data_IF_805368346678
#
_entry.id   IF_805368346678
#
_cell.length_a   1.000
_cell.length_b   1.000
_cell.length_c   1.000
_cell.angle_alpha   90.00
_cell.angle_beta   90.00
_cell.angle_gamma   90.00
#
_symmetry.space_group_name_H-M   'P 1'
#
loop_
_entity.id
_entity.type
_entity.pdbx_description
1 polymer ?
#
# COMPACT_ATOMS: atom_id res chain seq x y z
N UNK A 1 -0.78 6.56 -25.97
CA UNK A 1 0.42 7.21 -25.12
C UNK A 1 1.63 7.82 -26.50
N UNK A 2 1.99 8.90 -27.07
CA UNK A 2 2.37 9.25 -28.62
C UNK A 2 3.88 9.04 -27.37
N UNK A 3 5.07 8.94 -28.28
CA UNK A 3 5.96 8.55 -27.85
C UNK A 3 7.22 9.55 -27.60
N UNK A 4 6.59 10.85 -27.25
CA UNK A 4 6.78 12.05 -27.42
C UNK A 4 7.26 13.06 -25.60
N UNK A 5 6.29 12.59 -24.77
CA UNK A 5 6.60 13.31 -23.34
C UNK A 5 7.07 12.52 -22.64
N UNK A 6 8.23 12.86 -22.55
CA UNK A 6 9.08 12.85 -21.27
C UNK A 6 8.60 12.99 -19.99
N UNK A 7 8.38 11.78 -19.20
CA UNK A 7 8.28 12.35 -17.65
C UNK A 7 9.04 12.81 -16.65
N UNK A 8 8.92 13.80 -15.43
CA UNK A 8 9.68 13.63 -14.52
C UNK A 8 8.78 12.14 -13.37
N UNK A 9 9.93 11.26 -13.11
CA UNK A 9 9.72 10.29 -12.25
C UNK A 9 10.64 10.52 -11.10
N UNK A 10 9.73 10.85 -9.82
CA UNK A 10 9.79 10.59 -8.40
C UNK A 10 10.15 9.15 -7.93
N UNK A 11 8.90 8.28 -8.38
CA UNK A 11 9.02 7.25 -7.86
C UNK A 11 8.94 6.45 -9.03
N UNK A 12 9.55 5.19 -8.67
CA UNK A 12 9.47 3.43 -9.09
C UNK A 12 8.62 2.50 -8.28
N UNK A 13 7.64 2.16 -8.45
CA UNK A 13 7.54 0.43 -7.60
C UNK A 13 6.61 -0.78 -8.66
N UNK A 14 7.67 -1.76 -8.68
CA UNK A 14 7.68 -2.95 -9.13
C UNK A 14 7.30 -3.57 -8.18
N UNK A 15 5.54 -4.03 -8.88
CA UNK A 15 4.42 -4.87 -7.28
C UNK A 15 3.52 -5.70 -8.38
N UNK A 16 2.39 -5.84 -7.63
CA UNK A 16 1.32 -6.41 -8.33
C UNK A 16 1.40 -8.02 -8.96
N UNK A 17 2.13 -9.01 -8.43
CA UNK A 17 2.55 -10.03 -8.46
C UNK A 17 3.34 -10.73 -7.44
N UNK A 18 4.56 -11.08 -8.57
CA UNK A 18 5.74 -11.41 -7.60
C UNK A 18 7.09 -11.06 -8.12
N UNK A 19 7.50 -9.64 -8.32
CA UNK A 19 8.52 -9.44 -9.23
C UNK A 19 9.68 -9.84 -8.64
N UNK A 20 10.04 -10.65 -7.14
CA UNK A 20 11.30 -11.67 -7.14
C UNK A 20 11.33 -12.77 -7.97
N UNK A 21 10.96 -13.29 -8.78
CA UNK A 21 10.29 -14.10 -9.59
C UNK A 21 11.21 -13.75 -10.53
N UNK A 22 11.26 -12.52 -11.33
CA UNK A 22 12.17 -11.96 -12.55
C UNK A 22 13.74 -12.41 -12.82
N UNK A 23 13.78 -12.53 -13.76
CA UNK A 23 15.57 -12.88 -13.65
C UNK A 23 16.05 -11.27 -13.84
N UNK A 24 17.44 -11.42 -13.68
CA UNK A 24 18.34 -10.11 -13.40
C UNK A 24 18.12 -9.55 -15.12
N UNK A 25 18.62 -10.43 -16.24
CA UNK A 25 17.91 -9.87 -17.29
C UNK A 25 16.78 -9.05 -17.61
N UNK A 26 15.42 -9.60 -17.26
CA UNK A 26 14.36 -9.21 -17.26
C UNK A 26 13.88 -7.99 -16.49
N UNK A 27 14.62 -8.09 -14.88
CA UNK A 27 14.41 -6.75 -14.48
C UNK A 27 15.58 -5.03 -14.85
N UNK A 28 16.91 -5.81 -15.68
CA UNK A 28 17.81 -4.93 -16.40
C UNK A 28 16.40 -4.54 -17.53
N UNK A 29 16.37 -5.23 -17.94
CA UNK A 29 15.25 -4.56 -19.54
C UNK A 29 14.21 -3.64 -18.85
N UNK A 30 13.33 -4.27 -18.06
CA UNK A 30 12.51 -3.19 -17.24
C UNK A 30 12.84 -1.52 -16.68
N UNK A 31 14.36 -1.29 -16.35
CA UNK A 31 14.63 -0.44 -15.85
C UNK A 31 15.60 0.41 -16.61
N UNK A 32 16.12 -0.40 -17.63
CA UNK A 32 17.08 0.13 -19.36
C UNK A 32 15.84 1.35 -19.70
N UNK A 33 14.40 0.54 -19.90
CA UNK A 33 13.33 1.00 -20.54
C UNK A 33 13.16 2.22 -19.57
N UNK A 34 12.71 2.16 -18.21
CA UNK A 34 12.45 3.25 -17.73
C UNK A 34 12.91 4.52 -17.50
N UNK A 35 14.08 4.28 -17.78
CA UNK A 35 15.01 5.49 -17.71
C UNK A 35 15.47 5.88 -19.04
N UNK A 36 15.47 5.27 -20.06
CA UNK A 36 15.62 5.71 -21.31
C UNK A 36 14.82 6.35 -21.95
N UNK A 37 13.04 6.27 -21.51
CA UNK A 37 11.91 6.83 -22.13
C UNK A 37 11.45 7.88 -20.98
N UNK A 38 12.28 8.01 -19.58
CA UNK A 38 11.55 9.16 -18.80
C UNK A 38 12.71 9.53 -18.17
N UNK A 39 12.56 10.71 -17.47
CA UNK A 39 13.58 11.73 -16.74
C UNK A 39 13.00 11.20 -15.21
N UNK A 40 14.33 9.97 -14.68
CA UNK A 40 13.92 9.48 -13.53
C UNK A 40 14.69 10.42 -12.43
N UNK A 41 14.38 11.21 -11.51
CA UNK A 41 14.70 11.66 -10.62
C UNK A 41 16.40 11.32 -9.84
N UNK A 42 17.12 11.88 -9.11
CA UNK A 42 18.56 11.02 -8.87
C UNK A 42 18.09 10.45 -7.59
N UNK A 43 17.59 10.78 -6.61
CA UNK A 43 17.04 10.36 -5.56
C UNK A 43 15.61 9.75 -5.39
N UNK A 44 15.33 9.14 -6.99
CA UNK A 44 14.15 8.34 -6.87
C UNK A 44 13.39 7.36 -5.87
N UNK A 45 12.55 7.37 -5.29
CA UNK A 45 12.32 6.14 -4.78
C UNK A 45 11.94 5.01 -5.61
N UNK A 46 12.97 4.15 -5.47
CA UNK A 46 12.87 2.45 -6.81
C UNK A 46 12.42 1.13 -5.48
N UNK A 47 11.10 0.82 -5.46
CA UNK A 47 10.71 -0.12 -4.66
C UNK A 47 10.53 -1.45 -5.62
N UNK A 48 10.64 -2.54 -4.94
CA UNK A 48 10.40 -3.66 -5.20
C UNK A 48 9.60 -4.76 -4.39
N UNK A 49 8.71 -5.45 -4.51
CA UNK A 49 7.79 -6.38 -4.05
C UNK A 49 8.98 -7.55 -3.94
N UNK A 50 9.11 -8.89 -3.00
CA UNK A 50 10.02 -9.33 -2.75
C UNK A 50 8.86 -10.85 -1.40
N UNK A 51 8.95 -11.84 -1.72
CA UNK A 51 8.86 -12.90 -0.69
C UNK A 51 10.17 -13.25 -0.08
N UNK A 52 9.92 -13.55 1.27
CA UNK A 52 11.16 -13.58 2.23
C UNK A 52 11.95 -15.45 1.63
N UNK A 53 11.55 -15.92 0.50
CA UNK A 53 11.79 -17.30 0.33
C UNK A 53 12.66 -17.28 -0.90
N UNK A 54 12.41 -15.76 -2.09
CA UNK A 54 13.19 -15.43 -3.17
C UNK A 54 14.09 -14.75 -2.74
N UNK A 55 14.22 -14.10 -1.73
CA UNK A 55 15.36 -13.38 -0.86
C UNK A 55 16.88 -14.33 -1.04
N UNK A 56 17.41 -14.55 -2.10
CA UNK A 56 19.07 -15.60 -1.88
C UNK A 56 19.93 -15.01 -1.68
N UNK A 57 21.33 -15.05 -1.78
CA UNK A 57 22.16 -14.37 -1.71
C UNK A 57 22.53 -14.19 -3.13
N UNK A 58 22.28 -14.94 -4.12
CA UNK A 58 22.27 -14.31 -5.67
C UNK A 58 21.00 -13.51 -5.76
N UNK A 59 19.98 -13.21 -5.61
CA UNK A 59 19.11 -12.49 -5.66
C UNK A 59 19.34 -11.20 -5.04
N UNK A 60 20.09 -10.97 -3.55
CA UNK A 60 20.81 -9.95 -2.92
C UNK A 60 21.77 -9.03 -3.41
N UNK A 61 22.28 -10.33 -4.32
CA UNK A 61 23.88 -9.78 -4.99
C UNK A 61 23.42 -8.99 -6.30
N UNK A 62 22.18 -9.94 -6.98
CA UNK A 62 21.13 -9.11 -8.32
C UNK A 62 20.78 -7.52 -7.63
N UNK A 63 19.85 -7.47 -6.90
CA UNK A 63 19.05 -6.46 -6.59
C UNK A 63 20.82 -5.07 -6.53
N UNK A 64 21.98 -5.31 -5.74
CA UNK A 64 22.34 -4.80 -5.46
C UNK A 64 23.30 -3.75 -6.67
N UNK A 65 22.71 -4.35 -8.38
CA UNK A 65 23.59 -4.14 -9.30
C UNK A 65 22.10 -3.26 -10.25
N UNK A 66 21.09 -3.22 -9.17
CA UNK A 66 19.85 -2.55 -9.75
C UNK A 66 19.50 -0.90 -9.10
N UNK A 67 19.18 0.04 -9.55
CA UNK A 67 18.47 1.17 -9.01
C UNK A 67 17.73 1.11 -7.89
N UNK A 68 17.65 -0.78 -6.95
CA UNK A 68 16.55 -0.61 -6.33
C UNK A 68 16.88 0.25 -4.85
N UNK A 69 16.38 0.79 -4.28
CA UNK A 69 17.10 1.29 -2.86
C UNK A 69 15.71 1.32 -1.47
N UNK A 70 14.50 0.45 -1.80
CA UNK A 70 13.52 0.28 -1.22
C UNK A 70 13.15 -1.08 -1.37
N UNK A 71 12.99 -2.16 -0.25
CA UNK A 71 12.08 -3.57 -0.48
C UNK A 71 10.67 -3.16 0.26
N UNK A 72 9.80 -4.11 -0.26
CA UNK A 72 8.53 -3.85 0.40
C UNK A 72 8.13 -5.94 0.51
N UNK A 73 8.64 -6.61 1.57
CA UNK A 73 8.40 -7.79 2.22
C UNK A 73 7.48 -8.17 2.85
N UNK A 74 6.72 -9.28 2.04
CA UNK A 74 5.92 -9.82 2.37
C UNK A 74 5.36 -10.86 3.36
N UNK A 75 6.09 -10.45 4.55
CA UNK A 75 6.26 -11.74 5.99
C UNK A 75 4.66 -11.98 6.37
N UNK A 76 3.47 -11.17 6.33
CA UNK A 76 2.06 -11.81 6.75
C UNK A 76 2.30 -12.07 8.09
N UNK A 77 2.87 -12.94 9.15
CA UNK A 77 2.66 -13.66 10.21
C UNK A 77 4.62 -14.30 10.43
N UNK A 78 4.69 -13.87 11.61
CA UNK A 78 5.88 -14.88 12.27
C UNK A 78 5.12 -16.38 12.75
N UNK A 79 4.17 -16.89 12.48
CA UNK A 79 3.44 -17.83 13.27
C UNK A 79 3.47 -19.25 12.11
N UNK A 80 4.46 -20.39 12.17
CA UNK A 80 4.54 -21.24 11.00
C UNK A 80 3.70 -22.02 10.73
N UNK A 81 2.54 -21.94 11.59
CA UNK A 81 1.26 -22.68 11.68
C UNK A 81 0.54 -22.00 10.02
N UNK A 82 0.25 -20.25 10.56
CA UNK A 82 -0.57 -19.27 9.91
C UNK A 82 0.47 -19.43 8.71
N UNK A 83 1.73 -18.96 8.70
CA UNK A 83 1.99 -19.06 7.06
C UNK A 83 1.71 -20.54 6.59
N UNK A 84 1.60 -21.61 6.48
CA UNK A 84 1.12 -22.83 5.80
C UNK A 84 -0.24 -22.71 5.95
N UNK A 85 -1.27 -22.21 6.57
CA UNK A 85 -2.29 -22.35 6.82
C UNK A 85 -2.70 -20.73 5.29
N UNK A 86 -1.53 -20.00 5.02
CA UNK A 86 -1.61 -19.46 4.15
C UNK A 86 -1.36 -19.25 2.96
N UNK A 87 -0.72 -20.31 2.55
CA UNK A 87 0.05 -21.20 1.46
C UNK A 87 1.11 -20.57 1.45
N UNK A 88 1.84 -19.78 2.07
CA UNK A 88 3.44 -19.43 2.00
C UNK A 88 4.41 -19.96 1.72
N UNK A 89 5.69 -19.99 1.14
CA UNK A 89 6.83 -21.24 1.08
C UNK A 89 7.53 -20.96 2.01
N UNK A 90 7.55 -19.42 2.63
CA UNK A 90 8.81 -18.89 3.50
C UNK A 90 8.54 -19.32 5.21
N UNK A 91 8.91 -19.20 6.17
CA UNK A 91 9.43 -19.76 7.43
C UNK A 91 9.75 -18.27 8.28
N UNK A 92 9.16 -18.00 9.41
CA UNK A 92 9.09 -16.98 10.33
C UNK A 92 10.78 -16.56 10.09
N UNK A 93 11.96 -17.63 10.96
CA UNK A 93 13.00 -17.52 10.69
C UNK A 93 13.87 -16.75 8.95
N UNK A 94 13.06 -17.43 7.99
CA UNK A 94 13.15 -16.92 6.77
C UNK A 94 13.08 -15.53 6.37
N UNK A 95 12.41 -14.70 7.15
CA UNK A 95 12.30 -13.31 7.13
C UNK A 95 13.77 -12.46 7.71
N UNK A 96 13.59 -12.77 8.67
CA UNK A 96 15.13 -12.16 9.27
C UNK A 96 16.29 -12.37 8.34
N UNK A 97 16.39 -13.65 8.10
CA UNK A 97 17.86 -14.37 7.32
C UNK A 97 17.65 -13.51 6.03
N UNK A 98 16.37 -13.55 5.21
CA UNK A 98 15.89 -12.58 4.09
C UNK A 98 16.42 -10.66 4.14
N UNK A 99 16.12 -10.47 5.37
CA UNK A 99 16.42 -8.88 6.07
C UNK A 99 17.76 -8.81 5.68
N UNK A 100 18.88 -9.49 6.30
CA UNK A 100 19.98 -9.27 6.94
C UNK A 100 20.76 -9.59 5.70
N UNK A 101 20.38 -10.64 4.29
CA UNK A 101 20.73 -10.36 3.15
C UNK A 101 20.44 -9.63 2.18
N UNK A 102 19.29 -8.64 2.28
CA UNK A 102 19.21 -7.23 1.60
C UNK A 102 20.23 -6.25 2.65
N UNK A 103 20.41 -6.31 3.98
CA UNK A 103 21.40 -5.31 4.43
C UNK A 103 22.35 -5.58 4.04
N UNK A 104 22.86 -6.40 3.96
CA UNK A 104 24.39 -7.07 3.59
C UNK A 104 24.80 -6.90 1.95
N UNK A 105 23.91 -6.83 1.36
CA UNK A 105 23.43 -5.85 -0.05
C UNK A 105 23.43 -4.18 -0.01
N UNK A 106 22.92 -3.72 0.99
CA UNK A 106 22.97 -2.31 1.31
C UNK A 106 21.84 -1.75 1.34
N UNK A 107 21.02 -2.20 0.99
CA UNK A 107 19.35 -1.94 1.45
C UNK A 107 19.18 -1.57 2.60
N UNK A 108 19.17 -0.36 2.35
CA UNK A 108 19.02 0.58 3.94
C UNK A 108 17.53 0.88 4.33
N UNK A 109 16.59 0.49 3.52
CA UNK A 109 14.99 0.56 3.46
C UNK A 109 14.10 -0.10 3.10
N UNK A 110 13.84 -1.01 4.12
CA UNK A 110 12.91 -2.36 4.20
C UNK A 110 11.37 -1.93 4.52
N UNK A 111 10.52 -2.57 3.99
CA UNK A 111 9.32 -2.44 4.39
C UNK A 111 9.01 -3.77 5.22
N UNK A 112 8.35 -4.05 5.92
CA UNK A 112 7.97 -5.76 6.03
C UNK A 112 6.14 -5.30 6.82
N UNK A 113 5.28 -6.20 5.66
CA UNK A 113 3.74 -6.78 5.67
C UNK A 113 3.82 -7.64 6.54
N UNK A 114 2.64 -7.62 7.42
CA UNK A 114 2.00 -7.98 8.21
C UNK A 114 0.15 -7.95 7.98
N UNK A 115 -0.48 -9.21 8.61
CA UNK A 115 -1.82 -9.02 8.24
C UNK A 115 -2.10 -9.78 9.90
N UNK A 116 -3.16 -9.09 10.25
CA UNK A 116 -4.10 -9.64 11.29
C UNK A 116 -5.69 -10.12 11.34
N UNK A 117 -5.85 -10.65 12.05
CA UNK A 117 -7.73 -10.58 12.25
C UNK A 117 -7.95 -11.87 11.74
N UNK A 118 -6.69 -13.05 12.03
CA UNK A 118 -7.05 -14.44 11.33
C UNK A 118 -8.16 -15.18 12.14
N UNK A 119 -8.52 -16.05 11.30
CA UNK A 119 -9.47 -17.15 12.86
C UNK A 119 -8.26 -17.69 13.83
N UNK A 120 -9.19 -17.29 14.54
CA UNK A 120 -8.59 -17.78 16.36
C UNK A 120 -7.70 -17.28 16.20
N UNK A 121 -7.27 -16.28 15.38
CA UNK A 121 -6.26 -15.23 16.44
C UNK A 121 -6.79 -14.58 17.49
N UNK A 122 -5.36 -14.55 18.53
CA UNK A 122 -6.07 -13.80 19.76
C UNK A 122 -4.60 -12.76 19.85
N UNK A 123 -5.15 -11.99 21.09
CA UNK A 123 -4.44 -10.51 20.63
C UNK A 123 -2.86 -10.76 21.56
N UNK A 124 -2.15 -11.77 21.98
CA UNK A 124 -1.72 -12.37 22.94
C UNK A 124 -0.57 -13.01 21.21
N UNK A 125 -1.08 -13.51 20.04
CA UNK A 125 -0.49 -13.90 19.26
C UNK A 125 -0.20 -12.64 18.28
N UNK A 126 -1.13 -11.74 17.76
CA UNK A 126 -0.59 -10.55 17.40
C UNK A 126 0.48 -9.61 18.00
N UNK A 127 0.40 -9.50 19.24
CA UNK A 127 1.16 -9.04 20.10
C UNK A 127 2.74 -9.51 20.07
N UNK A 128 3.27 -11.06 19.88
CA UNK A 128 4.28 -12.06 19.33
C UNK A 128 4.63 -11.13 17.85
N UNK A 129 3.62 -11.23 16.99
CA UNK A 129 3.86 -10.83 15.47
C UNK A 129 4.69 -9.24 15.44
N UNK A 130 3.65 -8.47 16.36
CA UNK A 130 4.42 -7.41 16.41
C UNK A 130 6.18 -6.87 16.82
N UNK A 131 6.23 -7.99 18.35
CA UNK A 131 7.31 -7.88 18.63
C UNK A 131 8.52 -8.67 18.16
N UNK A 132 8.38 -9.40 17.02
CA UNK A 132 8.77 -10.18 15.86
C UNK A 132 9.56 -9.33 14.88
N UNK A 133 8.45 -8.28 14.36
CA UNK A 133 8.70 -6.92 13.38
C UNK A 133 9.57 -5.88 14.19
N UNK A 134 9.48 -5.52 15.34
CA UNK A 134 10.18 -4.47 15.97
C UNK A 134 11.40 -5.03 16.20
N UNK A 135 12.13 -6.62 16.31
CA UNK A 135 13.26 -7.15 16.47
C UNK A 135 13.96 -7.40 15.01
N UNK A 136 13.26 -6.82 13.66
CA UNK A 136 13.82 -6.96 12.69
C UNK A 136 14.56 -5.52 12.53
N UNK A 137 14.08 -4.56 13.70
CA UNK A 137 14.79 -3.04 12.76
C UNK A 137 14.79 -2.68 11.93
N UNK A 138 13.06 -2.49 11.13
CA UNK A 138 12.82 -2.20 9.70
C UNK A 138 12.38 -0.97 9.93
N UNK A 139 12.65 -0.17 8.61
CA UNK A 139 12.23 1.52 8.74
C UNK A 139 10.53 1.81 8.17
N UNK A 140 10.01 0.61 8.15
CA UNK A 140 8.70 0.63 7.31
C UNK A 140 7.96 -0.78 7.64
N UNK A 141 6.59 -0.48 8.33
CA UNK A 141 5.95 -1.26 8.08
C UNK A 141 4.14 -1.33 7.95
N UNK A 142 3.71 -2.40 6.98
CA UNK A 142 2.40 -2.46 6.31
C UNK A 142 1.84 -3.51 7.63
N UNK A 143 0.67 -3.12 7.93
CA UNK A 143 -0.08 -4.10 8.70
C UNK A 143 -1.94 -4.40 8.13
N UNK A 144 -2.18 -5.20 7.64
CA UNK A 144 -3.63 -5.35 6.94
C UNK A 144 -4.68 -5.92 7.73
N UNK A 145 -5.72 -5.93 7.92
CA UNK A 145 -6.32 -6.48 8.70
C UNK A 145 -7.31 -7.47 7.53
N UNK A 146 -7.04 -8.89 7.73
CA UNK A 146 -7.36 -10.08 6.99
C UNK A 146 -8.78 -9.56 6.12
N UNK A 147 -9.24 -9.32 5.34
CA UNK A 147 -10.56 -9.10 4.42
C UNK A 147 -10.88 -10.62 3.72
N UNK A 148 -12.17 -11.27 3.83
CA UNK A 148 -12.29 -12.76 3.34
C UNK A 148 -13.20 -11.94 2.03
N UNK A 149 -12.73 -11.36 0.80
CA UNK A 149 -13.46 -11.16 -0.54
C UNK A 149 -14.09 -12.42 -0.83
N UNK A 150 -15.17 -12.01 -1.72
CA UNK A 150 -15.91 -13.05 -2.04
C UNK A 150 -15.71 -14.05 -3.29
N UNK A 151 -15.73 -14.77 -3.47
CA UNK A 151 -15.27 -15.94 -4.63
C UNK A 151 -14.04 -15.86 -4.34
N UNK A 152 -13.27 -16.22 -3.32
CA UNK A 152 -11.81 -16.14 -2.93
C UNK A 152 -11.76 -17.85 -2.31
N UNK A 153 -10.82 -18.29 -2.09
CA UNK A 153 -10.94 -19.77 -1.13
C UNK A 153 -11.69 -19.49 -0.12
N UNK A 154 -11.22 -19.05 0.92
CA UNK A 154 -11.61 -18.46 2.41
C UNK A 154 -13.08 -18.15 2.33
N UNK A 155 -13.21 -17.45 1.58
CA UNK A 155 -14.99 -17.33 1.40
C UNK A 155 -15.96 -18.51 1.20
N UNK A 156 -15.07 -19.25 0.10
CA UNK A 156 -15.84 -20.76 0.08
C UNK A 156 -15.94 -21.62 0.78
N UNK A 157 -14.89 -22.06 1.85
CA UNK A 157 -14.84 -22.55 3.22
C UNK A 157 -15.46 -21.62 4.19
N UNK A 158 -16.55 -20.88 3.86
CA UNK A 158 -17.06 -19.95 4.75
C UNK A 158 -16.19 -19.42 6.46
N UNK A 159 -14.98 -19.15 6.04
CA UNK A 159 -14.24 -18.95 7.18
C UNK A 159 -14.48 -17.64 7.73
N UNK A 160 -14.45 -17.53 9.07
CA UNK A 160 -14.81 -15.53 9.12
C UNK A 160 -13.09 -15.42 9.63
N UNK A 161 -12.80 -14.01 9.74
CA UNK A 161 -11.74 -13.26 10.74
C UNK A 161 -12.24 -13.32 11.93
N UNK A 162 -11.06 -13.17 12.73
CA UNK A 162 -11.66 -12.28 14.33
C UNK A 162 -13.03 -11.73 14.47
N UNK A 163 -13.72 -11.40 15.64
CA UNK A 163 -14.76 -10.70 15.80
C UNK A 163 -13.89 -8.86 15.62
N UNK A 164 -14.86 -8.35 15.50
CA UNK A 164 -14.82 -6.71 15.06
C UNK A 164 -14.32 -6.19 16.76
N UNK A 165 -15.03 -6.55 18.06
CA UNK A 165 -14.12 -6.26 19.33
C UNK A 165 -12.49 -6.64 19.11
N UNK A 166 -12.46 -7.93 18.59
CA UNK A 166 -10.91 -8.24 18.68
C UNK A 166 -9.88 -7.62 17.38
N UNK A 167 -10.51 -7.62 16.51
CA UNK A 167 -9.48 -6.76 15.57
C UNK A 167 -9.60 -5.17 15.95
N UNK A 168 -10.77 -4.58 16.71
CA UNK A 168 -10.40 -3.07 17.23
C UNK A 168 -9.29 -3.61 18.17
N UNK A 169 -9.37 -4.19 19.38
CA UNK A 169 -8.13 -4.10 19.88
C UNK A 169 -6.81 -4.71 18.92
N UNK A 170 -6.58 -5.31 18.45
CA UNK A 170 -5.26 -5.80 17.78
C UNK A 170 -4.93 -4.29 16.66
N UNK A 171 -5.62 -3.81 16.38
CA UNK A 171 -5.51 -2.24 15.70
C UNK A 171 -4.88 -1.28 16.38
N UNK A 172 -5.70 -1.06 17.75
CA UNK A 172 -5.22 0.09 18.77
C UNK A 172 -4.17 -0.52 19.43
N UNK A 173 -4.00 -1.56 20.14
CA UNK A 173 -2.14 -2.40 20.29
C UNK A 173 -1.02 -2.60 19.15
N UNK A 174 -1.29 -1.97 18.04
CA UNK A 174 -0.92 -2.17 16.73
C UNK A 174 0.02 -0.67 16.66
N UNK A 175 -1.17 0.56 16.72
CA UNK A 175 -0.36 1.72 17.12
C UNK A 175 -0.20 2.06 17.80
N UNK A 176 -0.36 1.89 19.46
CA UNK A 176 0.09 2.27 20.21
C UNK A 176 1.59 1.06 20.86
N UNK A 177 2.05 0.14 20.08
CA UNK A 177 3.43 -0.29 20.13
C UNK A 177 4.34 0.02 19.37
N UNK A 178 4.03 0.35 18.19
CA UNK A 178 4.66 1.22 16.83
C UNK A 178 5.01 2.56 17.38
N UNK A 179 3.90 3.65 17.85
CA UNK A 179 4.31 4.82 17.81
C UNK A 179 5.56 5.15 18.88
N UNK A 180 5.17 3.86 20.07
CA UNK A 180 6.28 3.70 20.96
C UNK A 180 7.41 3.36 20.89
N UNK A 181 7.78 2.34 19.95
CA UNK A 181 8.55 2.04 19.59
C UNK A 181 9.30 3.61 18.46
N UNK A 182 8.78 4.27 17.79
CA UNK A 182 9.25 5.76 17.07
C UNK A 182 8.89 5.72 15.66
N UNK A 183 7.53 4.54 15.29
CA UNK A 183 6.99 4.56 14.34
C UNK A 183 5.96 5.61 14.03
N UNK A 184 6.15 6.73 13.00
CA UNK A 184 4.88 7.54 12.09
C UNK A 184 3.72 6.81 11.82
N UNK A 185 2.46 6.63 12.64
CA UNK A 185 1.44 6.09 11.89
C UNK A 185 1.08 7.26 11.02
N UNK A 186 1.19 7.20 9.66
CA UNK A 186 1.24 7.78 8.90
C UNK A 186 -0.22 8.24 7.48
N UNK A 187 -0.53 6.90 7.51
CA UNK A 187 -1.86 6.53 6.79
C UNK A 187 -2.46 4.83 7.35
N UNK A 188 -3.81 4.57 7.36
CA UNK A 188 -4.58 3.57 7.85
C UNK A 188 -4.09 2.39 8.54
N UNK A 189 -2.97 1.87 7.10
CA UNK A 189 -2.30 0.34 7.26
C UNK A 189 -0.65 0.45 7.35
N UNK A 190 -0.17 1.98 7.78
CA UNK A 190 1.15 1.95 7.18
C UNK A 190 1.81 2.88 8.59
N UNK A 191 2.81 2.43 8.79
CA UNK A 191 3.73 2.87 9.47
C UNK A 191 5.27 2.87 9.35
N UNK A 192 5.80 4.07 9.61
CA UNK A 192 7.23 4.40 8.73
C UNK A 192 8.43 4.96 10.34
N UNK A 193 9.06 4.75 10.40
CA UNK A 193 10.57 5.60 11.34
C UNK A 193 10.47 7.19 10.42
N UNK A 194 10.48 8.20 10.80
CA UNK A 194 10.46 9.60 10.27
C UNK A 194 12.03 9.86 9.05
N UNK A 195 11.33 9.81 8.46
CA UNK A 195 11.73 10.24 6.76
C UNK A 195 11.71 8.77 6.20
N UNK A 196 11.01 7.75 6.68
CA UNK A 196 10.99 6.41 5.86
C UNK A 196 9.32 6.09 5.25
N UNK A 197 8.45 6.80 5.10
CA UNK A 197 7.29 6.72 4.79
C UNK A 197 7.73 6.68 3.42
N UNK A 198 6.98 5.43 2.95
CA UNK A 198 6.96 5.17 1.13
C UNK A 198 6.24 6.44 0.34
N UNK A 199 7.06 6.78 -0.08
CA UNK A 199 6.93 8.20 -1.20
C UNK A 199 5.80 7.42 -2.31
N UNK A 200 6.30 6.57 -2.97
CA UNK A 200 4.83 6.01 -3.96
C UNK A 200 3.98 5.74 -3.45
N UNK A 201 2.88 4.90 -2.12
CA UNK A 201 1.81 5.38 -1.48
C UNK A 201 1.77 6.38 -1.31
N UNK A 202 2.25 7.03 -1.16
CA UNK A 202 2.41 8.33 -0.16
C UNK A 202 1.57 9.53 -1.54
N UNK A 203 1.98 9.20 -2.72
CA UNK A 203 1.63 9.97 -4.09
C UNK A 203 0.10 9.55 -4.47
N UNK A 204 -0.29 8.34 -3.98
CA UNK A 204 -1.73 8.02 -3.89
C UNK A 204 -2.85 8.63 -3.64
N UNK A 205 -2.06 9.03 -2.02
CA UNK A 205 -3.47 9.55 -1.13
C UNK A 205 -3.19 11.41 -1.52
N UNK A 206 -2.17 12.10 -2.13
CA UNK A 206 -2.25 13.40 -2.38
C UNK A 206 -2.99 13.64 -3.77
N UNK A 207 -3.36 12.78 -4.84
CA UNK A 207 -3.60 12.91 -5.75
C UNK A 207 -2.45 13.33 -7.07
N UNK A 208 -1.05 12.83 -6.51
CA UNK A 208 -0.01 12.66 -7.62
C UNK A 208 -0.29 11.99 -8.85
N UNK A 209 -0.04 12.26 -10.34
CA UNK A 209 0.10 11.64 -10.94
C UNK A 209 0.55 10.61 -11.09
N UNK A 210 0.11 9.26 -11.55
CA UNK A 210 0.81 7.87 -12.28
C UNK A 210 1.04 7.23 -13.16
N UNK A 211 1.77 6.83 -13.62
CA UNK A 211 1.73 5.98 -14.34
C UNK A 211 1.54 3.98 -14.53
N UNK A 212 0.56 3.72 -14.65
CA UNK A 212 0.73 1.93 -14.59
C UNK A 212 0.72 0.98 -15.61
N UNK A 213 1.94 0.36 -15.68
CA UNK A 213 2.41 -0.44 -16.68
C UNK A 213 2.03 -2.02 -16.09
N UNK A 214 1.40 -2.47 -17.43
CA UNK A 214 1.32 -3.95 -17.06
C UNK A 214 -0.30 -4.26 -17.25
N UNK A 215 -0.80 -5.63 -17.02
CA UNK A 215 -2.46 -5.84 -17.09
C UNK A 215 -2.87 -5.63 -15.49
N UNK A 216 -3.97 -5.11 -16.23
CA UNK A 216 -4.95 -4.97 -14.66
C UNK A 216 -3.94 -3.35 -13.59
N UNK A 217 -2.92 -2.94 -14.19
CA UNK A 217 -2.62 -1.59 -13.53
C UNK A 217 -3.25 0.03 -14.07
N UNK A 218 -3.51 0.84 -13.01
CA UNK A 218 -3.94 2.01 -12.91
C UNK A 218 -2.95 3.12 -13.11
N UNK A 219 -3.59 3.97 -13.84
CA UNK A 219 -3.25 4.92 -14.26
C UNK A 219 -4.03 6.41 -13.92
N UNK A 220 -2.90 7.56 -13.23
CA UNK A 220 -3.74 8.67 -13.57
C UNK A 220 -3.18 10.14 -13.84
N UNK A 221 -3.86 10.82 -14.43
CA UNK A 221 -2.50 11.96 -15.03
C UNK A 221 -3.51 13.50 -14.37
N UNK A 222 -4.16 13.41 -13.19
CA UNK A 222 -4.54 14.08 -12.78
C UNK A 222 -6.01 14.65 -12.40
N UNK A 223 -6.56 14.02 -13.83
CA UNK A 223 -8.34 14.45 -14.50
C UNK A 223 -8.68 13.05 -15.00
N UNK A 224 -7.70 12.30 -15.29
CA UNK A 224 -8.75 10.59 -16.09
C UNK A 224 -7.63 10.02 -15.24
N UNK A 225 -8.20 9.12 -14.73
CA UNK A 225 -7.88 7.40 -13.77
C UNK A 225 -8.38 6.40 -15.40
N UNK A 226 -7.66 5.73 -15.49
CA UNK A 226 -7.68 4.84 -16.47
C UNK A 226 -7.18 3.65 -16.05
N UNK A 227 -7.40 2.40 -16.92
CA UNK A 227 -6.39 0.94 -15.99
C UNK A 227 -7.04 -0.12 -16.91
N UNK A 228 -5.83 -0.60 -17.31
CA UNK A 228 -5.26 -1.91 -18.32
C UNK A 228 -6.19 -2.83 -18.25
N UNK A 229 -6.94 -4.40 -18.92
CA UNK A 229 -7.23 -5.05 -18.71
C UNK A 229 -7.25 -5.80 -17.99
N UNK A 230 -7.23 -6.80 -17.39
CA UNK A 230 -6.66 -7.72 -16.41
C UNK A 230 -6.81 -8.56 -17.16
N UNK A 231 -6.90 -9.52 -17.59
CA UNK A 231 -6.47 -10.31 -18.57
C UNK A 231 -5.23 -10.16 -19.54
N UNK A 232 -4.08 -10.52 -18.72
CA UNK A 232 -2.43 -10.72 -19.26
C UNK A 232 -2.71 -11.30 -20.54
N UNK A 233 -3.26 -12.09 -21.43
CA UNK A 233 -3.45 -12.24 -22.59
C UNK A 233 -3.98 -11.46 -23.80
N UNK A 234 -4.79 -11.30 -23.35
CA UNK A 234 -5.41 -9.74 -23.81
C UNK A 234 -4.37 -8.71 -23.94
N UNK A 235 -4.06 -8.50 -22.83
CA UNK A 235 -3.07 -6.91 -22.53
C UNK A 235 -1.71 -7.40 -23.49
N UNK A 236 -1.28 -8.46 -23.73
CA UNK A 236 -0.02 -9.10 -23.90
C UNK A 236 -0.45 -8.58 -25.67
N UNK A 237 -1.76 -9.19 -26.43
CA UNK A 237 -2.03 -9.17 -27.52
C UNK A 237 -2.14 -7.53 -28.10
N UNK A 238 -3.02 -7.33 -27.14
CA UNK A 238 -3.09 -5.11 -27.47
C UNK A 238 -1.85 -4.25 -27.49
N UNK A 239 -0.63 -4.57 -26.65
CA UNK A 239 0.39 -3.83 -26.64
C UNK A 239 1.15 -4.76 -28.45
N UNK A 240 0.96 -5.84 -28.57
CA UNK A 240 1.87 -6.02 -29.77
C UNK A 240 1.14 -5.96 -31.28
N UNK A 241 -0.33 -5.60 -30.78
CA UNK A 241 -0.86 -5.08 -31.92
C UNK A 241 -1.28 -3.74 -32.13
N UNK A 242 -1.04 -2.60 -31.55
CA UNK A 242 -0.92 -1.39 -31.22
C UNK A 242 -1.97 -0.72 -30.42
N UNK A 243 -2.92 -2.11 -30.30
CA UNK A 243 -4.38 -1.60 -30.24
C UNK A 243 -4.34 -0.75 -28.37
N UNK A 244 -5.01 0.13 -28.44
CA UNK A 244 -5.64 0.38 -26.90
C UNK A 244 -6.19 -0.60 -25.93
N UNK A 245 -6.10 -1.35 -25.30
CA UNK A 245 -5.95 -2.07 -23.98
C UNK A 245 -6.65 -1.13 -22.59
N UNK A 246 -6.93 -0.39 -22.72
CA UNK A 246 -7.37 1.14 -21.22
C UNK A 246 -8.81 1.29 -21.60
N UNK A 247 -9.40 0.95 -20.34
CA UNK A 247 -10.42 1.84 -19.98
C UNK A 247 -10.74 2.75 -19.15
N UNK A 248 -11.28 4.26 -19.46
CA UNK A 248 -10.67 5.08 -18.75
C UNK A 248 -12.02 6.04 -18.13
N UNK A 249 -11.87 6.51 -17.22
CA UNK A 249 -13.21 7.45 -16.34
C UNK A 249 -12.44 9.23 -16.32
N UNK A 250 -13.14 9.90 -15.98
CA UNK A 250 -13.12 11.30 -15.64
C UNK A 250 -13.64 11.80 -14.70
N UNK A 251 -12.68 12.10 -13.84
CA UNK A 251 -12.71 12.81 -12.36
C UNK A 251 -12.78 14.07 -12.03
N UNK A 252 -14.09 14.22 -11.63
CA UNK A 252 -14.65 15.65 -11.99
C UNK A 252 -16.13 15.22 -11.05
N UNK A 253 -16.50 16.86 -10.87
CA UNK A 253 -17.79 17.11 -9.97
C UNK A 253 -17.67 16.03 -8.62
N UNK A 254 -18.49 15.59 -8.44
CA UNK A 254 -19.33 14.42 -7.14
C UNK A 254 -17.90 13.17 -6.86
N UNK A 255 -17.76 12.52 -8.43
CA UNK A 255 -16.64 11.79 -8.67
C UNK A 255 -15.48 12.23 -8.26
N UNK A 256 -14.92 13.41 -8.19
CA UNK A 256 -13.30 14.27 -7.84
C UNK A 256 -13.70 14.81 -6.16
N UNK A 257 -15.05 15.02 -6.09
CA UNK A 257 -15.25 15.35 -4.59
C UNK A 257 -15.02 13.93 -3.64
N UNK A 258 -15.31 12.78 -4.22
CA UNK A 258 -15.33 11.57 -3.26
C UNK A 258 -14.27 10.52 -3.36
N UNK A 259 -13.35 10.97 -4.75
CA UNK A 259 -11.63 10.66 -4.35
C UNK A 259 -11.20 11.53 -3.57
N UNK A 260 -11.11 12.92 -3.33
CA UNK A 260 -9.96 13.33 -2.85
C UNK A 260 -10.60 12.88 -1.01
N UNK A 261 -12.00 12.81 -0.81
CA UNK A 261 -12.37 12.31 0.80
C UNK A 261 -11.92 10.83 0.74
N UNK A 262 -11.94 10.45 -0.11
CA UNK A 262 -11.70 8.47 -0.09
C UNK A 262 -9.71 8.67 0.37
N UNK A 263 -9.35 9.06 -0.48
CA UNK A 263 -7.69 9.58 0.11
C UNK A 263 -7.20 10.50 0.98
N UNK A 264 -7.46 11.53 1.25
CA UNK A 264 -6.62 12.54 1.97
C UNK A 264 -7.31 11.57 3.63
N UNK A 265 -9.26 11.34 3.73
CA UNK A 265 -9.18 10.76 5.17
C UNK A 265 -8.37 9.75 5.56
N UNK A 266 -7.99 8.71 4.70
CA UNK A 266 -6.57 7.82 5.09
C UNK A 266 -5.81 8.05 5.50
N UNK A 267 -5.46 9.33 5.62
CA UNK A 267 -3.60 10.00 6.07
C UNK A 267 -3.66 11.20 6.98
N UNK A 268 -2.83 10.68 7.72
CA UNK A 268 -2.83 11.50 9.15
C UNK A 268 -2.96 13.00 9.47
N UNK A 269 -2.98 13.42 7.98
CA UNK A 269 -2.95 14.92 7.29
C UNK A 269 -4.17 15.74 6.95
N UNK A 270 -5.20 14.51 6.96
CA UNK A 270 -6.32 14.54 6.55
C UNK A 270 -6.49 15.70 5.40
N UNK A 271 -8.20 15.89 5.15
CA UNK A 271 -8.66 16.25 3.92
C UNK A 271 -8.62 18.31 4.59
N UNK A 272 -7.74 19.10 3.65
CA UNK A 272 -7.96 20.02 3.66
C UNK A 272 -9.36 20.65 2.94
N UNK A 273 -9.93 21.22 3.98
CA UNK A 273 -11.38 21.76 3.33
C UNK A 273 -11.11 23.07 2.69
N UNK A 274 -10.04 23.80 1.98
CA UNK A 274 -9.95 24.52 1.19
C UNK A 274 -9.67 23.77 -0.06
N UNK A 275 -9.54 22.66 -0.64
CA UNK A 275 -9.41 21.74 -1.79
C UNK A 275 -10.84 21.60 -2.23
N UNK A 276 -11.79 21.58 -1.01
CA UNK A 276 -13.11 21.39 -2.03
C UNK A 276 -13.93 22.99 -2.65
N UNK A 277 -14.92 22.46 -3.62
CA UNK A 277 -15.91 23.75 -3.71
C UNK A 277 -16.56 23.98 -2.59
N UNK A 278 -16.96 24.96 -2.71
CA UNK A 278 -18.07 25.92 -1.39
C UNK A 278 -18.92 24.83 -1.06
N UNK A 279 -20.11 24.39 -2.22
CA UNK A 279 -21.04 23.71 -2.12
C UNK A 279 -20.78 22.01 -1.37
N UNK A 280 -19.30 21.34 -1.83
CA UNK A 280 -18.82 20.12 -1.30
C UNK A 280 -18.33 20.48 0.16
N UNK A 281 -17.77 21.30 0.35
CA UNK A 281 -17.22 21.88 1.73
C UNK A 281 -18.43 22.08 2.64
N UNK A 282 -19.40 22.59 2.50
CA UNK A 282 -20.59 22.49 2.99
C UNK A 282 -21.65 21.53 3.22
N UNK A 283 -21.68 21.01 2.08
CA UNK A 283 -22.14 19.01 2.00
C UNK A 283 -21.18 18.46 3.29
N UNK A 284 -19.96 18.43 2.87
CA UNK A 284 -19.08 17.40 3.89
C UNK A 284 -19.17 18.06 5.33
N UNK A 285 -19.25 19.17 5.47
CA UNK A 285 -19.48 19.74 6.92
C UNK A 285 -20.88 19.20 7.91
N UNK A 286 -21.97 19.55 7.25
CA UNK A 286 -22.75 19.35 7.74
C UNK A 286 -22.74 17.81 7.61
N UNK A 287 -22.35 16.77 7.17
CA UNK A 287 -22.46 15.51 7.10
C UNK A 287 -22.00 15.17 8.23
N UNK A 288 -20.47 15.53 8.37
CA UNK A 288 -19.34 15.35 9.23
C UNK A 288 -19.75 15.92 10.70
N UNK A 289 -20.72 16.52 11.07
CA UNK A 289 -20.89 16.86 12.41
C UNK A 289 -21.27 16.08 13.13
N UNK A 290 -22.25 15.00 12.61
CA UNK A 290 -22.17 14.18 13.92
C UNK A 290 -21.16 13.15 14.15
N UNK A 291 -19.86 12.60 13.32
CA UNK A 291 -19.10 12.14 13.26
C UNK A 291 -18.13 13.02 14.58
N UNK A 292 -18.03 14.28 14.36
CA UNK A 292 -17.18 15.36 15.31
C UNK A 292 -17.79 15.23 16.49
N UNK A 293 -19.24 15.04 16.63
CA UNK A 293 -20.12 15.38 17.84
C UNK A 293 -19.50 13.93 18.94
N UNK A 294 -19.30 12.97 17.90
CA UNK A 294 -19.21 11.10 18.52
C UNK A 294 -17.38 11.38 18.75
N UNK A 295 -16.96 12.47 18.49
CA UNK A 295 -15.47 12.62 18.83
C UNK A 295 -14.63 11.39 18.05
N UNK A 296 -15.38 11.21 16.15
CA UNK A 296 -14.79 9.91 15.33
C UNK A 296 -13.91 11.10 14.60
N UNK A 297 -14.08 12.15 14.41
CA UNK A 297 -13.61 13.25 13.08
C UNK A 297 -13.27 14.75 14.24
N UNK A 298 -12.28 15.17 13.84
CA UNK A 298 -12.09 16.55 14.63
C UNK A 298 -11.31 17.61 13.46
N UNK A 299 -11.75 18.93 13.28
CA UNK A 299 -11.44 19.97 12.68
C UNK A 299 -10.65 20.94 12.95
N UNK A 300 -9.44 20.73 12.86
CA UNK A 300 -8.02 21.73 13.27
C UNK A 300 -6.60 21.86 12.66
N UNK A 301 -6.24 22.45 11.33
CA UNK A 301 -7.62 23.15 10.66
C UNK A 301 -8.19 22.10 9.07
N UNK A 302 -7.61 21.03 9.62
CA UNK A 302 -8.49 20.32 8.10
C UNK A 302 -9.26 19.14 8.98
N UNK A 303 -9.89 18.69 8.33
CA UNK A 303 -10.82 17.70 8.95
C UNK A 303 -9.73 16.13 8.83
N UNK A 304 -9.94 15.70 9.90
CA UNK A 304 -9.05 14.35 9.97
C UNK A 304 -9.97 13.09 10.81
N UNK A 305 -9.26 12.17 10.82
CA UNK A 305 -9.83 10.83 11.76
C UNK A 305 -9.47 11.13 12.82
N UNK A 306 -9.90 11.00 14.13
CA UNK A 306 -9.50 10.76 15.44
C UNK A 306 -8.84 9.01 15.31
N UNK A 307 -8.32 8.88 16.73
CA UNK A 307 -7.72 7.82 17.02
C UNK A 307 -9.08 6.32 16.81
N UNK A 308 -10.22 7.28 17.43
CA UNK A 308 -11.65 6.04 17.47
C UNK A 308 -11.93 6.38 15.63
N UNK A 309 -12.15 7.44 15.50
CA UNK A 309 -12.30 7.59 13.82
C UNK A 309 -11.58 6.19 12.82
N UNK A 310 -10.32 6.04 12.97
CA UNK A 310 -9.46 5.54 12.48
C UNK A 310 -9.92 3.76 12.23
N UNK A 311 -10.77 3.11 13.30
CA UNK A 311 -11.08 1.81 12.82
C UNK A 311 -12.20 1.85 12.14
N UNK A 312 -12.91 3.01 12.29
CA UNK A 312 -14.57 2.91 11.45
C UNK A 312 -14.54 4.03 9.98
N UNK A 313 -13.17 3.73 9.40
CA UNK A 313 -12.89 4.85 8.65
C UNK A 313 -13.36 4.45 7.47
N UNK A 314 -13.99 3.49 6.91
CA UNK A 314 -14.54 3.07 5.84
C UNK A 314 -15.74 3.55 5.52
N UNK A 315 -16.65 3.34 6.78
CA UNK A 315 -18.20 3.44 7.30
C UNK A 315 -18.23 5.19 7.43
N UNK A 316 -16.93 5.86 7.75
CA UNK A 316 -17.20 7.74 8.05
C UNK A 316 -17.05 7.79 6.56
N UNK A 317 -16.32 7.34 6.02
CA UNK A 317 -15.62 7.62 4.57
C UNK A 317 -16.99 7.87 3.60
N UNK A 318 -17.37 6.32 4.04
CA UNK A 318 -18.89 6.12 2.91
C UNK A 318 -19.98 7.25 2.94
N UNK A 319 -20.24 7.36 4.49
CA UNK A 319 -21.34 8.30 4.66
C UNK A 319 -21.17 9.75 4.35
N UNK A 320 -19.91 9.82 4.12
CA UNK A 320 -19.63 11.73 3.55
C UNK A 320 -19.36 11.82 1.97
N UNK A 321 -19.41 10.41 1.28
CA UNK A 321 -19.42 10.62 -0.24
C UNK A 321 -20.96 11.18 -0.63
N UNK A 322 -20.50 11.56 -1.65
CA UNK A 322 -22.59 12.49 -2.12
C UNK A 322 -22.51 10.89 -3.80
N UNK A 323 -23.78 10.76 -3.36
CA UNK A 323 -24.21 9.62 -4.31
C UNK A 323 -24.70 10.06 -5.47
#
# INVERSE_FOLDING_TARGET
MSCADTHNIDTIYLGGGTPSQLTTGQLRQIFDAIYIYNNVSPDAEVTIEVNPDDVSVEFAAMIQQLPVNRVSMGAQTFDDARLRWLRRRHTAQQVSEAIGRLRAAGIGNISVDLMYGFPDETLDHWERDINAALDLNVEHLSAYCLSIEEGTPLHRMNMKGADEETERQMYYTLIDRLEAAGFEHYEISNFARPLFRSRHNSSYWDGTPYIGIGAAAHSFDGHTRSWNVSDIRSYIKAIESGTQCAESETIEGDTAYNDLLTTALRTREGLDLSRLTPSHRDYCLKVAQRFIDDGLLSVTPRLVLTREGLFVSDMIIAELMKA
#
